data_IF_314320745515
#
_entry.id   IF_314320745515
#
_cell.length_a   1.000
_cell.length_b   1.000
_cell.length_c   1.000
_cell.angle_alpha   90.00
_cell.angle_beta   90.00
_cell.angle_gamma   90.00
#
_symmetry.space_group_name_H-M   'P 1'
#
loop_
_entity.id
_entity.type
_entity.pdbx_description
1 polymer ?
#
# COMPACT_ATOMS: atom_id res chain seq x y z
N UNK A 1 4.99 -27.24 38.50
CA UNK A 1 4.69 -27.56 36.73
C UNK A 1 3.48 -26.16 36.50
N UNK A 2 2.74 -26.90 37.26
CA UNK A 2 0.89 -25.78 37.08
C UNK A 2 1.38 -24.44 36.87
N UNK A 3 2.47 -23.48 37.49
CA UNK A 3 2.38 -22.32 37.87
C UNK A 3 3.36 -21.88 35.77
N UNK A 4 4.49 -22.59 35.92
CA UNK A 4 4.86 -22.45 34.78
C UNK A 4 4.01 -22.39 33.41
N UNK A 5 3.08 -23.33 33.60
CA UNK A 5 2.09 -23.17 32.60
C UNK A 5 1.13 -22.57 32.08
N UNK A 6 0.69 -21.76 33.59
CA UNK A 6 -0.01 -20.62 33.64
C UNK A 6 0.35 -19.45 33.28
N UNK A 7 1.93 -19.24 32.89
CA UNK A 7 3.04 -18.04 32.88
C UNK A 7 2.85 -18.23 31.40
N UNK A 8 2.82 -19.69 30.52
CA UNK A 8 3.56 -19.85 29.22
C UNK A 8 1.76 -19.41 28.11
N UNK A 9 0.71 -20.24 28.91
CA UNK A 9 -0.75 -19.74 29.02
C UNK A 9 -0.97 -18.23 28.38
N UNK A 10 -0.43 -18.02 29.57
CA UNK A 10 -0.95 -16.33 30.04
C UNK A 10 0.12 -15.32 28.80
N UNK A 11 1.31 -15.89 28.26
CA UNK A 11 2.48 -15.34 27.23
C UNK A 11 1.70 -15.08 25.84
N UNK A 12 1.23 -16.62 25.63
CA UNK A 12 0.72 -17.03 24.53
C UNK A 12 -0.38 -16.22 24.08
N UNK A 13 -1.32 -15.95 25.37
CA UNK A 13 -2.77 -15.28 24.75
C UNK A 13 -2.42 -13.74 24.87
N UNK A 14 -1.46 -13.25 25.63
CA UNK A 14 -1.32 -12.11 24.89
C UNK A 14 -0.29 -12.15 23.93
N UNK A 15 0.57 -12.59 23.85
CA UNK A 15 0.76 -12.15 22.06
C UNK A 15 -0.55 -12.45 20.79
N UNK A 16 -1.22 -13.44 21.26
CA UNK A 16 -1.86 -13.05 20.05
C UNK A 16 -2.82 -12.11 20.40
N UNK A 17 -3.24 -11.98 21.36
CA UNK A 17 -3.92 -10.12 20.99
C UNK A 17 -3.20 -8.88 20.82
N UNK A 18 -1.82 -8.86 21.07
CA UNK A 18 -1.15 -7.96 20.45
C UNK A 18 -1.01 -7.92 18.89
N UNK A 19 -0.88 -9.41 17.90
CA UNK A 19 -0.86 -9.89 16.98
C UNK A 19 -2.72 -9.41 16.22
N UNK A 20 -3.67 -9.51 17.08
CA UNK A 20 -5.17 -9.14 16.52
C UNK A 20 -4.60 -7.31 16.83
N UNK A 21 -4.43 -7.13 17.63
CA UNK A 21 -4.44 -5.33 17.76
C UNK A 21 -3.41 -4.63 16.43
N UNK A 22 -2.11 -5.39 16.14
CA UNK A 22 -1.84 -4.59 15.29
C UNK A 22 -2.20 -4.83 13.72
N UNK A 23 -2.65 -5.92 13.59
CA UNK A 23 -3.52 -6.17 12.32
C UNK A 23 -4.78 -4.81 11.66
N UNK A 24 -5.12 -5.18 13.38
CA UNK A 24 -6.43 -3.58 13.28
C UNK A 24 -6.08 -2.64 13.21
N UNK A 25 -5.04 -2.08 13.88
CA UNK A 25 -4.45 -0.58 13.51
C UNK A 25 -3.77 -0.22 13.09
N UNK A 26 -3.06 -1.38 12.04
CA UNK A 26 -2.19 -0.89 11.10
C UNK A 26 -2.97 -0.15 9.71
N UNK A 27 -4.18 -0.47 9.12
CA UNK A 27 -5.03 0.52 8.51
C UNK A 27 -5.45 1.58 9.02
N UNK A 28 -5.13 1.66 10.46
CA UNK A 28 -6.29 2.97 10.87
C UNK A 28 -4.65 4.07 10.74
N UNK A 29 -3.62 3.45 10.85
CA UNK A 29 -2.54 4.81 11.48
C UNK A 29 -1.95 4.86 9.88
N UNK A 30 -2.58 4.22 8.99
CA UNK A 30 -1.50 4.12 7.22
C UNK A 30 -2.49 4.00 6.40
N UNK A 31 -3.17 5.43 5.95
CA UNK A 31 -3.74 5.33 4.94
C UNK A 31 -2.77 6.24 3.35
N UNK A 32 -2.50 5.01 2.82
CA UNK A 32 -2.01 5.82 1.77
C UNK A 32 -2.56 6.89 0.98
N UNK A 33 -3.76 7.18 1.10
CA UNK A 33 -4.47 8.14 0.33
C UNK A 33 -3.49 9.32 0.80
N UNK A 34 -3.15 9.69 2.25
CA UNK A 34 -2.99 11.03 2.85
C UNK A 34 -1.85 11.15 2.00
N UNK A 35 -0.53 10.25 1.76
CA UNK A 35 0.28 10.71 0.75
C UNK A 35 0.35 10.82 -0.43
N UNK A 36 -0.65 10.38 -1.15
CA UNK A 36 -1.00 10.85 -2.44
C UNK A 36 -0.54 11.69 -3.12
N UNK A 37 -0.22 12.90 -2.99
CA UNK A 37 0.62 14.05 -3.41
C UNK A 37 2.23 13.66 -3.74
N UNK A 38 2.40 13.22 -2.63
CA UNK A 38 4.06 12.60 -2.30
C UNK A 38 4.64 11.72 -3.16
N UNK A 39 3.96 10.58 -3.71
CA UNK A 39 3.76 9.58 -3.85
C UNK A 39 3.64 10.02 -5.54
N UNK A 40 2.18 10.70 -5.67
CA UNK A 40 3.28 11.40 -7.27
C UNK A 40 4.11 11.95 -7.53
N UNK A 41 4.41 12.72 -6.76
CA UNK A 41 5.81 13.59 -7.15
C UNK A 41 6.94 12.16 -7.57
N UNK A 42 6.77 11.32 -6.40
CA UNK A 42 8.15 10.51 -7.03
C UNK A 42 8.27 10.03 -7.86
N UNK A 43 6.59 9.54 -8.07
CA UNK A 43 6.44 8.67 -9.46
C UNK A 43 7.00 9.55 -11.11
N UNK A 44 6.90 11.02 -10.59
CA UNK A 44 7.00 11.93 -11.90
C UNK A 44 7.89 12.05 -11.88
N UNK A 45 9.27 12.02 -10.54
CA UNK A 45 10.60 12.13 -10.61
C UNK A 45 11.10 11.00 -11.38
N UNK A 46 10.72 9.60 -10.85
CA UNK A 46 11.63 8.60 -11.35
C UNK A 46 11.13 8.79 -13.01
N UNK A 47 9.70 8.39 -13.77
CA UNK A 47 9.59 8.49 -14.78
C UNK A 47 9.99 9.80 -15.61
N UNK A 48 10.11 11.03 -15.47
CA UNK A 48 10.84 12.29 -16.18
C UNK A 48 9.68 12.35 -16.79
N UNK A 49 8.54 12.14 -16.34
CA UNK A 49 6.82 12.85 -16.87
C UNK A 49 6.10 13.23 -15.97
N UNK A 50 5.12 14.19 -16.55
CA UNK A 50 3.83 14.05 -15.48
C UNK A 50 2.95 13.03 -15.19
N UNK A 51 2.89 12.83 -14.04
CA UNK A 51 1.63 11.44 -13.96
C UNK A 51 0.58 12.17 -12.62
N UNK A 52 -0.67 11.83 -13.26
CA UNK A 52 -1.72 12.12 -12.28
C UNK A 52 -2.46 10.65 -11.67
N UNK A 53 -2.55 11.16 -10.31
CA UNK A 53 -3.25 9.78 -9.56
C UNK A 53 -4.58 10.43 -9.53
N UNK A 54 -5.42 9.89 -10.13
CA UNK A 54 -6.92 10.33 -9.57
C UNK A 54 -7.71 9.48 -9.34
N UNK A 55 -7.39 8.25 -9.29
CA UNK A 55 -8.52 7.28 -8.26
C UNK A 55 -7.28 7.21 -6.63
N UNK A 56 -8.31 6.60 -5.95
CA UNK A 56 -7.62 6.14 -4.51
C UNK A 56 -6.70 5.63 -4.72
N UNK A 57 -5.73 5.27 -3.99
CA UNK A 57 -4.34 4.31 -3.75
C UNK A 57 -5.19 3.08 -2.77
N UNK A 58 -4.83 1.65 -2.97
CA UNK A 58 -5.23 0.64 -2.39
C UNK A 58 -3.98 -0.03 -1.90
N UNK A 59 -4.13 -0.62 -0.98
CA UNK A 59 -3.15 -1.18 -0.48
C UNK A 59 -3.38 -2.57 0.33
N UNK A 60 -2.52 -3.13 0.37
CA UNK A 60 -2.67 -4.59 1.45
C UNK A 60 -1.36 -5.15 1.97
N UNK A 61 -1.31 -5.65 3.49
CA UNK A 61 -0.11 -6.20 3.71
C UNK A 61 -0.20 -7.83 4.65
N UNK A 62 -1.43 -8.44 3.95
CA UNK A 62 -1.12 -9.71 4.37
C UNK A 62 -2.43 -10.28 3.56
N UNK A 63 -1.61 -11.16 2.48
CA UNK A 63 -0.83 -12.42 3.10
C UNK A 63 0.46 -11.72 1.87
N UNK A 64 0.58 -10.76 1.55
CA UNK A 64 1.52 -10.00 0.60
C UNK A 64 1.13 -8.17 0.71
N UNK A 65 2.30 -8.14 0.80
CA UNK A 65 2.53 -6.05 0.67
C UNK A 65 2.33 -5.51 -0.84
N UNK A 66 1.48 -5.40 -0.95
CA UNK A 66 0.72 -4.69 -2.26
C UNK A 66 0.10 -2.88 -2.05
N UNK A 67 0.50 -2.24 -3.16
CA UNK A 67 -0.13 -1.08 -3.67
C UNK A 67 -0.50 -1.09 -4.98
N UNK A 68 -2.36 -0.70 -5.26
CA UNK A 68 -2.52 -0.70 -5.98
C UNK A 68 -3.13 0.70 -6.25
N UNK A 69 -2.79 1.30 -7.42
CA UNK A 69 -2.76 2.76 -7.55
C UNK A 69 -4.27 2.47 -8.72
N UNK A 70 -5.02 3.23 -8.75
CA UNK A 70 -6.49 3.39 -9.66
C UNK A 70 -6.32 5.03 -10.27
N UNK A 71 -6.92 4.55 -11.19
CA UNK A 71 -7.11 5.61 -12.71
C UNK A 71 -5.43 6.58 -12.71
N UNK A 72 -4.84 5.82 -13.24
CA UNK A 72 -3.35 6.98 -13.28
C UNK A 72 -3.28 6.91 -14.82
N UNK A 73 -2.91 8.54 -14.75
CA UNK A 73 -3.00 8.89 -16.23
C UNK A 73 -1.44 9.34 -16.48
N UNK A 74 -0.58 8.87 -17.57
CA UNK A 74 0.69 9.54 -17.59
C UNK A 74 0.62 10.71 -18.87
N UNK A 75 1.43 11.70 -18.62
CA UNK A 75 1.68 12.80 -19.90
C UNK A 75 2.48 12.35 -20.86
N UNK A 76 1.99 12.16 -22.13
CA UNK A 76 2.60 12.49 -23.58
C UNK A 76 3.64 12.27 -23.59
N UNK A 77 5.28 11.54 -24.23
CA UNK A 77 6.00 12.15 -24.88
C UNK A 77 5.86 13.24 -26.25
N UNK A 78 6.80 14.26 -26.45
CA UNK A 78 6.62 15.38 -27.35
C UNK A 78 7.07 14.53 -28.56
N UNK A 79 5.78 14.63 -29.55
CA UNK A 79 6.16 13.89 -31.13
C UNK A 79 4.78 12.77 -30.92
N UNK A 80 3.97 12.56 -29.88
CA UNK A 80 2.75 11.78 -29.88
C UNK A 80 1.83 12.13 -30.13
N UNK A 81 0.47 11.51 -30.73
CA UNK A 81 -1.03 12.19 -30.42
C UNK A 81 -1.48 12.38 -29.63
N UNK A 82 -1.66 13.25 -28.84
CA UNK A 82 -2.84 13.67 -27.32
C UNK A 82 -1.83 13.55 -26.43
N UNK A 83 -2.69 14.67 -25.46
CA UNK A 83 -2.08 14.87 -24.25
C UNK A 83 -1.75 13.99 -23.23
N UNK A 84 -2.15 12.98 -23.08
CA UNK A 84 -2.31 11.73 -22.12
C UNK A 84 -1.97 10.20 -22.65
N UNK A 85 -1.12 9.63 -22.27
CA UNK A 85 -1.52 8.31 -22.23
C UNK A 85 -2.92 8.11 -22.13
N UNK A 86 -3.71 7.19 -22.99
CA UNK A 86 -4.60 5.80 -22.48
C UNK A 86 -4.53 5.42 -20.87
N UNK A 87 -5.57 6.24 -20.53
CA UNK A 87 -6.08 5.81 -18.53
C UNK A 87 -5.34 4.40 -18.15
N UNK A 88 -4.68 4.24 -17.72
CA UNK A 88 -4.54 2.98 -16.86
C UNK A 88 -5.32 2.32 -15.97
N UNK A 89 -6.11 1.92 -15.67
CA UNK A 89 -7.61 1.58 -15.04
C UNK A 89 -6.59 1.25 -13.81
N UNK A 90 -5.99 0.46 -13.28
CA UNK A 90 -5.39 -0.33 -12.34
C UNK A 90 -3.71 -0.92 -12.22
N UNK A 91 -3.07 -0.16 -11.87
CA UNK A 91 -1.31 -0.50 -11.67
C UNK A 91 -0.82 -1.23 -10.52
N UNK A 92 -1.01 -2.44 -10.00
CA UNK A 92 -0.48 -3.39 -8.76
C UNK A 92 0.77 -3.51 -9.02
N UNK A 93 1.94 -3.03 -7.70
CA UNK A 93 2.73 -3.44 -7.15
C UNK A 93 2.72 -4.09 -5.91
N UNK A 94 3.42 -5.46 -6.50
CA UNK A 94 2.97 -6.85 -5.06
C UNK A 94 4.25 -7.05 -4.92
N UNK A 95 4.68 -7.19 -3.21
CA UNK A 95 5.53 -8.12 -3.12
C UNK A 95 4.84 -9.34 -1.88
N UNK A 96 5.65 -10.64 -1.92
CA UNK A 96 5.27 -11.72 -1.32
C UNK A 96 6.22 -11.62 0.04
N UNK A 97 5.26 -12.00 1.19
CA UNK A 97 5.58 -12.09 2.06
C UNK A 97 6.59 -13.65 2.54
N UNK A 98 5.65 -14.10 2.40
CA UNK A 98 5.91 -16.16 2.63
C UNK A 98 5.40 -16.57 1.57
#
# INVERSE_FOLDING_TARGET
MKKLLKWIVGLVVTLLLLLVLAVFLLPIFFNPNDHKPEIQRMIQHQIGREVQLNGPIGWSVFPWIAIELNDVTVANETGFKGDYLDPIGTLSARVKLL
#
